data_IF_870791714514
#
_entry.id   IF_870791714514
#
_cell.length_a   1.000
_cell.length_b   1.000
_cell.length_c   1.000
_cell.angle_alpha   90.00
_cell.angle_beta   90.00
_cell.angle_gamma   90.00
#
_symmetry.space_group_name_H-M   'P 1'
#
loop_
_entity.id
_entity.type
_entity.pdbx_description
1 polymer ?
#
# COMPACT_ATOMS: atom_id res chain seq x y z
N UNK A 1 1.72 -19.54 17.39
CA UNK A 1 1.52 -19.58 15.50
C UNK A 1 0.63 -18.74 15.45
N UNK A 2 -0.53 -18.28 16.04
CA UNK A 2 -1.10 -17.42 15.54
C UNK A 2 -0.98 -15.68 15.85
N UNK A 3 -0.12 -15.37 16.81
CA UNK A 3 0.29 -14.48 17.13
C UNK A 3 1.47 -13.23 16.37
N UNK A 4 2.20 -14.64 15.55
CA UNK A 4 3.27 -14.05 14.80
C UNK A 4 2.75 -14.09 13.70
N UNK A 5 2.23 -14.92 12.71
CA UNK A 5 1.19 -14.48 12.32
C UNK A 5 0.36 -13.28 12.11
N UNK A 6 -0.13 -13.07 12.94
CA UNK A 6 -0.89 -11.24 12.86
C UNK A 6 -0.04 -10.79 13.28
N UNK A 7 0.78 -10.63 13.84
CA UNK A 7 1.97 -9.16 13.73
C UNK A 7 2.66 -9.45 12.34
N UNK A 8 3.07 -10.24 11.98
CA UNK A 8 3.50 -10.12 10.05
C UNK A 8 2.35 -9.18 9.60
N UNK A 9 1.44 -9.66 9.33
CA UNK A 9 0.07 -9.36 8.51
C UNK A 9 0.32 -7.96 8.66
N UNK A 10 0.28 -7.69 10.30
CA UNK A 10 -0.04 -6.22 10.74
C UNK A 10 1.17 -5.33 10.07
N UNK A 11 2.17 -5.69 10.31
CA UNK A 11 3.24 -5.19 9.99
C UNK A 11 3.69 -4.90 8.05
N UNK A 12 3.09 -6.56 7.48
CA UNK A 12 3.46 -6.12 5.95
C UNK A 12 2.03 -5.14 5.35
N UNK A 13 0.40 -4.84 6.18
CA UNK A 13 -0.37 -3.62 6.34
C UNK A 13 -0.12 -2.99 6.24
N UNK A 14 0.65 -2.61 7.42
CA UNK A 14 0.67 -1.12 7.33
C UNK A 14 1.96 -0.28 6.73
N UNK A 15 2.70 -1.04 6.51
CA UNK A 15 3.92 -1.15 5.60
C UNK A 15 3.33 -0.90 3.58
N UNK A 16 2.59 -1.60 3.44
CA UNK A 16 2.00 -0.98 2.40
C UNK A 16 1.37 0.16 2.30
N UNK A 17 0.52 0.45 3.04
CA UNK A 17 -0.81 1.40 3.65
C UNK A 17 0.10 2.62 3.74
N UNK A 18 1.42 3.37 4.32
CA UNK A 18 1.93 3.96 3.85
C UNK A 18 2.35 4.55 3.20
N UNK A 19 3.16 3.29 2.32
CA UNK A 19 3.43 3.23 0.74
C UNK A 19 2.36 4.10 -0.25
N UNK A 20 1.34 3.50 0.24
CA UNK A 20 0.13 3.79 -0.61
C UNK A 20 -0.31 5.33 -0.55
N UNK A 21 -0.77 5.53 0.96
CA UNK A 21 -1.07 6.83 1.37
C UNK A 21 0.38 8.28 1.31
N UNK A 22 0.83 7.80 0.87
CA UNK A 22 1.94 8.66 0.63
C UNK A 22 2.19 9.22 -0.66
N UNK A 23 1.93 7.82 -1.77
CA UNK A 23 1.64 8.26 -3.31
C UNK A 23 0.83 8.76 -3.70
N UNK A 24 -0.41 8.71 -2.75
CA UNK A 24 -2.06 9.24 -2.78
C UNK A 24 -2.03 10.66 -2.69
N UNK A 25 -1.35 11.03 -1.48
CA UNK A 25 -1.46 12.41 -0.84
C UNK A 25 -0.32 13.27 -2.24
N UNK A 26 0.87 12.71 -2.32
CA UNK A 26 1.72 12.99 -3.44
C UNK A 26 0.90 13.08 -4.88
N UNK A 27 0.47 12.39 -5.32
CA UNK A 27 -0.58 12.16 -6.18
C UNK A 27 -1.51 13.48 -6.36
N UNK A 28 -1.97 13.78 -5.87
CA UNK A 28 -3.04 14.67 -5.66
C UNK A 28 -2.92 16.08 -5.50
N UNK A 29 -1.51 16.20 -4.98
CA UNK A 29 -0.80 17.39 -4.61
C UNK A 29 -0.30 17.50 -5.67
N UNK A 30 0.23 17.12 -6.72
CA UNK A 30 0.40 17.19 -7.57
C UNK A 30 -0.39 17.95 -8.75
N UNK A 31 -1.57 16.63 -8.96
CA UNK A 31 -2.50 16.87 -9.58
C UNK A 31 -3.51 18.33 -9.39
N UNK A 32 -3.55 18.80 -8.43
CA UNK A 32 -3.93 19.85 -7.69
C UNK A 32 -3.16 21.59 -8.55
N UNK A 33 -1.63 20.90 -7.87
CA UNK A 33 -0.93 22.05 -8.55
C UNK A 33 -0.81 22.16 -10.25
N UNK A 34 -1.12 21.62 -10.86
CA UNK A 34 -0.81 21.15 -12.09
C UNK A 34 -2.33 21.41 -12.91
N UNK A 35 -3.26 21.60 -12.26
CA UNK A 35 -4.78 20.98 -12.73
C UNK A 35 -5.11 20.08 -13.44
N UNK A 36 -4.80 18.55 -13.26
CA UNK A 36 -5.51 17.45 -13.76
C UNK A 36 -6.93 17.44 -13.24
N UNK A 37 -7.28 16.98 -14.89
CA UNK A 37 -8.78 16.49 -14.15
C UNK A 37 -9.12 15.37 -13.49
N UNK A 38 -10.23 15.04 -12.81
CA UNK A 38 -10.47 13.91 -11.90
C UNK A 38 -9.99 12.49 -12.25
N UNK A 39 -9.98 11.79 -13.41
CA UNK A 39 -9.49 10.81 -13.83
C UNK A 39 -7.65 10.11 -13.99
N UNK A 40 -7.29 11.58 -14.94
CA UNK A 40 -5.88 11.34 -14.63
C UNK A 40 -5.38 11.79 -13.22
N UNK A 41 -5.65 12.38 -12.11
CA UNK A 41 -5.48 12.54 -11.04
C UNK A 41 -5.65 11.43 -10.10
N UNK A 42 -6.74 10.43 -10.24
CA UNK A 42 -6.38 9.60 -9.77
C UNK A 42 -5.42 8.15 -10.51
N UNK A 43 -5.34 8.13 -11.61
CA UNK A 43 -3.81 7.28 -12.38
C UNK A 43 -2.70 7.73 -11.67
N UNK A 44 -2.66 9.55 -11.45
CA UNK A 44 -1.03 9.48 -11.03
C UNK A 44 -0.66 8.97 -9.70
N UNK A 45 -1.83 9.07 -8.54
CA UNK A 45 -1.58 8.92 -7.27
C UNK A 45 -1.42 7.16 -6.97
N UNK A 46 -2.25 6.69 -8.22
CA UNK A 46 -2.18 4.99 -7.96
C UNK A 46 -0.94 4.63 -8.43
N UNK A 47 -0.67 5.05 -9.38
CA UNK A 47 1.12 4.74 -9.52
C UNK A 47 2.00 5.47 -9.23
N UNK A 48 1.80 6.47 -8.65
CA UNK A 48 2.79 7.10 -7.15
C UNK A 48 2.71 5.99 -6.09
N UNK A 49 1.48 5.36 -5.51
CA UNK A 49 1.05 4.75 -4.76
C UNK A 49 1.95 3.17 -4.61
N UNK A 50 1.84 2.79 -5.94
CA UNK A 50 2.30 1.76 -6.25
C UNK A 50 3.82 1.48 -6.29
N UNK A 51 4.46 3.27 -6.65
CA UNK A 51 5.61 2.96 -6.84
C UNK A 51 6.54 3.21 -5.73
N UNK A 52 5.57 4.13 -4.38
CA UNK A 52 6.49 4.21 -3.44
C UNK A 52 6.51 3.18 -1.94
N UNK A 53 5.41 2.19 -3.05
CA UNK A 53 5.36 1.21 -2.18
C UNK A 53 5.63 -0.21 -2.45
N UNK A 54 6.42 -0.14 -3.70
CA UNK A 54 7.49 -1.08 -3.92
C UNK A 54 8.63 -0.93 -3.45
N UNK A 55 8.91 0.70 -3.55
CA UNK A 55 10.18 1.43 -3.15
C UNK A 55 10.36 1.34 -1.31
N UNK A 56 9.13 1.21 -1.10
CA UNK A 56 9.75 0.61 0.63
C UNK A 56 9.88 -0.39 0.45
N UNK A 57 9.19 -1.33 0.26
CA UNK A 57 9.26 -3.29 0.29
C UNK A 57 10.41 -3.60 0.00
N UNK A 58 11.08 -2.94 -1.22
CA UNK A 58 12.92 -3.10 -2.19
C UNK A 58 13.54 -2.59 -1.03
N UNK A 59 13.46 -1.22 -0.65
CA UNK A 59 14.89 -0.91 0.58
C UNK A 59 14.65 -1.57 1.85
N UNK A 60 13.21 -2.24 1.94
CA UNK A 60 13.42 -3.23 3.24
C UNK A 60 14.23 -4.34 2.49
N UNK A 61 13.94 -5.12 2.13
CA UNK A 61 14.74 -6.34 1.22
C UNK A 61 16.04 -5.77 0.93
N UNK A 62 16.69 -4.77 0.53
CA UNK A 62 18.18 -4.46 0.53
C UNK A 62 18.63 -4.45 1.57
N UNK A 63 18.11 -3.93 2.54
CA UNK A 63 19.03 -4.07 3.97
C UNK A 63 19.20 -5.41 4.24
N UNK A 64 18.68 -6.61 3.85
CA UNK A 64 19.31 -7.82 3.73
C UNK A 64 20.05 -8.46 3.12
N UNK A 65 20.88 -7.97 2.57
CA UNK A 65 21.71 -8.05 1.61
C UNK A 65 21.46 -9.10 0.10
N UNK A 66 19.71 -9.03 -0.05
CA UNK A 66 19.46 -9.42 -1.26
C UNK A 66 19.92 -7.99 -2.38
N UNK A 67 20.54 -8.44 -4.10
CA UNK A 67 20.27 -8.16 -5.01
C UNK A 67 19.40 -7.26 -5.10
N UNK A 68 19.24 -5.97 -6.16
CA UNK A 68 18.27 -5.76 -6.77
C UNK A 68 16.81 -6.15 -7.43
N UNK A 69 17.80 -7.14 -8.35
CA UNK A 69 16.83 -7.95 -9.37
C UNK A 69 16.06 -8.83 -8.49
N UNK A 70 16.46 -9.60 -7.19
CA UNK A 70 15.86 -10.30 -6.43
C UNK A 70 14.87 -9.52 -5.55
N UNK A 71 15.13 -8.30 -4.91
CA UNK A 71 14.76 -7.36 -4.02
C UNK A 71 13.20 -7.10 -4.84
N UNK A 72 13.04 -6.49 -5.86
CA UNK A 72 12.25 -6.10 -6.64
C UNK A 72 11.60 -7.45 -7.18
N UNK A 73 11.87 -8.86 -7.34
CA UNK A 73 11.20 -10.10 -7.88
C UNK A 73 9.86 -9.86 -6.42
N UNK A 74 10.79 -10.12 -5.68
CA UNK A 74 9.87 -10.76 -4.38
C UNK A 74 9.11 -9.28 -3.55
N UNK A 75 9.89 -8.06 -3.90
CA UNK A 75 8.56 -7.25 -3.31
C UNK A 75 6.83 -7.13 -4.82
N UNK A 76 7.38 -7.47 -5.74
CA UNK A 76 6.23 -7.53 -6.76
C UNK A 76 5.64 -8.70 -6.67
N UNK A 77 6.04 -9.98 -6.43
CA UNK A 77 5.73 -10.73 -5.96
C UNK A 77 4.48 -11.06 -4.23
N UNK A 78 5.13 -10.36 -3.54
CA UNK A 78 4.73 -10.32 -2.36
C UNK A 78 3.61 -8.77 -2.22
N UNK A 79 3.56 -7.99 -2.79
CA UNK A 79 2.85 -6.60 -2.38
C UNK A 79 1.52 -5.74 -3.43
N UNK A 80 2.02 -6.93 -4.58
CA UNK A 80 0.97 -6.34 -5.52
C UNK A 80 -0.50 -6.85 -5.41
N UNK A 81 -1.08 -7.80 -4.84
CA UNK A 81 -2.12 -7.96 -4.76
C UNK A 81 -2.82 -7.31 -3.38
N UNK A 82 -1.92 -7.28 -2.51
CA UNK A 82 -2.33 -6.27 -1.54
C UNK A 82 -2.57 -4.54 -2.11
N UNK A 83 -1.73 -4.53 -2.30
CA UNK A 83 -1.51 -2.76 -3.03
C UNK A 83 -2.75 -2.52 -3.74
N UNK A 84 -3.31 -3.78 -4.93
CA UNK A 84 -4.45 -3.78 -5.49
C UNK A 84 -5.49 -3.69 -4.73
N UNK A 85 -5.60 -4.26 -4.31
CA UNK A 85 -6.59 -4.32 -2.83
C UNK A 85 -7.28 -3.26 -2.49
N UNK A 86 -5.98 -2.76 -1.46
CA UNK A 86 -6.03 -1.60 -0.72
C UNK A 86 -6.30 -0.15 -1.84
N UNK A 87 -5.96 -0.10 -2.99
CA UNK A 87 -6.04 1.09 -4.13
C UNK A 87 -7.56 1.14 -4.85
N UNK A 88 -8.16 -0.34 -4.41
CA UNK A 88 -9.36 -1.00 -4.77
C UNK A 88 -10.31 -0.32 -4.02
N UNK A 89 -10.47 -0.36 -2.47
CA UNK A 89 -11.12 -0.48 -1.81
C UNK A 89 -10.96 0.89 -1.15
N UNK A 90 -9.94 1.90 -1.56
CA UNK A 90 -9.97 3.09 -1.12
C UNK A 90 -10.52 4.23 -2.02
N UNK A 91 -9.85 3.96 -3.64
CA UNK A 91 -10.68 4.79 -4.47
C UNK A 91 -12.05 4.31 -4.47
N UNK A 92 -12.98 3.03 -4.30
CA UNK A 92 -14.32 3.07 -4.01
C UNK A 92 -15.48 3.67 -2.90
N UNK A 93 -14.25 3.67 -1.71
CA UNK A 93 -14.71 4.72 -0.62
C UNK A 93 -14.62 5.87 -1.29
N UNK A 94 -14.03 6.51 -1.79
CA UNK A 94 -13.46 8.10 -2.27
C UNK A 94 -14.78 7.97 -3.42
N UNK A 95 -14.89 7.39 -4.23
CA UNK A 95 -16.37 7.81 -4.99
C UNK A 95 -17.43 7.77 -4.18
N UNK A 96 -17.43 6.62 -3.54
CA UNK A 96 -19.27 6.34 -2.64
C UNK A 96 -19.02 7.85 -1.76
N UNK A 97 -18.25 8.48 -1.26
CA UNK A 97 -18.70 9.36 -0.32
C UNK A 97 -18.95 10.50 -1.35
N UNK A 98 -20.14 11.20 -0.64
CA UNK A 98 -20.57 12.62 -2.10
C UNK A 98 -19.36 14.23 -1.88
N UNK A 99 -19.44 14.51 -2.93
CA UNK A 99 -18.43 15.01 -2.88
C UNK A 99 -16.89 15.39 -3.03
N UNK A 100 -16.45 14.29 -2.14
CA UNK A 100 -15.10 13.82 -1.60
C UNK A 100 -13.87 13.61 -3.07
N UNK A 101 -14.57 13.21 -3.93
CA UNK A 101 -13.57 12.92 -5.05
C UNK A 101 -13.51 14.35 -5.69
N UNK A 102 -14.02 15.38 -5.63
CA UNK A 102 -14.05 16.87 -5.64
C UNK A 102 -14.09 17.68 -4.74
N UNK A 103 -13.35 17.37 -3.33
CA UNK A 103 -12.63 17.84 -2.05
C UNK A 103 -11.71 18.64 -2.27
N UNK A 104 -11.60 19.93 -2.61
CA UNK A 104 -9.92 20.64 -2.34
C UNK A 104 -8.88 19.92 -1.30
N UNK A 105 -8.22 20.26 -0.95
CA UNK A 105 -6.98 19.63 -0.37
C UNK A 105 -7.07 20.63 1.09
N UNK A 106 -7.79 22.15 1.12
CA UNK A 106 -8.19 22.89 2.15
C UNK A 106 -8.67 22.60 3.08
N UNK A 107 -10.15 21.28 2.55
CA UNK A 107 -11.62 20.79 2.76
C UNK A 107 -11.08 19.81 3.93
N UNK A 108 -11.78 20.20 5.17
CA UNK A 108 -12.16 19.12 5.87
C UNK A 108 -12.59 17.54 5.33
N UNK A 109 -13.53 17.88 4.49
CA UNK A 109 -14.10 16.68 3.90
C UNK A 109 -13.29 15.82 2.70
N UNK A 110 -12.24 16.41 2.44
CA UNK A 110 -10.82 15.82 1.93
C UNK A 110 -10.11 14.68 2.70
N UNK A 111 -9.78 15.30 4.47
CA UNK A 111 -9.12 15.05 4.71
C UNK A 111 -9.80 14.13 5.87
N UNK A 112 -11.17 13.84 6.43
CA UNK A 112 -11.85 13.03 6.53
C UNK A 112 -11.84 11.69 5.81
N UNK A 113 -12.60 12.12 4.48
CA UNK A 113 -12.56 11.15 3.41
C UNK A 113 -11.14 10.66 3.60
N UNK A 114 -9.89 10.77 3.10
CA UNK A 114 -9.19 9.69 2.81
C UNK A 114 -8.83 9.31 4.40
N UNK A 115 -8.88 9.58 5.46
CA UNK A 115 -8.68 9.50 7.10
C UNK A 115 -9.59 7.31 6.56
N UNK A 116 -10.95 7.47 6.56
CA UNK A 116 -11.75 6.57 6.32
C UNK A 116 -11.47 5.48 5.14
N UNK A 117 -10.96 6.36 3.87
CA UNK A 117 -10.38 5.41 3.16
C UNK A 117 -9.05 4.29 3.37
N UNK A 118 -8.35 4.77 3.78
CA UNK A 118 -7.47 3.97 4.64
C UNK A 118 -7.90 3.09 5.23
N UNK A 119 -8.61 3.41 6.53
CA UNK A 119 -9.47 2.24 7.48
C UNK A 119 -10.19 1.24 6.62
N UNK A 120 -10.70 1.76 5.39
CA UNK A 120 -11.24 0.88 4.89
C UNK A 120 -10.78 -0.21 4.02
N UNK A 121 -9.22 0.18 3.13
CA UNK A 121 -8.20 -0.23 2.52
C UNK A 121 -7.55 -0.92 3.61
N UNK A 122 -7.33 -0.40 5.21
CA UNK A 122 -7.03 -2.02 5.93
C UNK A 122 -7.69 -2.82 6.73
N UNK A 123 -8.79 -2.82 6.36
CA UNK A 123 -9.80 -3.59 6.93
C UNK A 123 -9.79 -4.72 5.81
N UNK A 124 -9.55 -4.43 4.56
CA UNK A 124 -9.44 -5.49 3.25
C UNK A 124 -8.49 -5.88 3.14
N UNK A 125 -7.33 -5.01 2.90
CA UNK A 125 -6.06 -5.71 2.92
C UNK A 125 -5.68 -6.83 4.10
N UNK A 126 -5.89 -6.24 5.48
CA UNK A 126 -5.44 -7.14 6.60
C UNK A 126 -5.57 -8.64 6.44
N UNK A 127 -6.80 -9.09 6.34
CA UNK A 127 -6.64 -10.52 6.29
C UNK A 127 -6.79 -10.81 4.64
N UNK A 128 -6.43 -10.44 3.71
CA UNK A 128 -5.47 -10.93 2.32
C UNK A 128 -4.19 -11.02 2.80
N UNK A 129 -3.61 -10.18 3.72
CA UNK A 129 -1.98 -10.45 3.93
C UNK A 129 -1.99 -11.40 4.82
N UNK A 130 -2.81 -11.57 5.66
CA UNK A 130 -3.18 -12.57 6.49
C UNK A 130 -3.02 -14.39 5.54
N UNK A 131 -4.04 -14.07 5.04
CA UNK A 131 -4.09 -15.34 3.97
C UNK A 131 -3.12 -15.53 3.27
N UNK A 132 -2.42 -14.83 2.29
CA UNK A 132 -1.10 -14.72 1.47
C UNK A 132 0.11 -15.32 2.66
N UNK A 133 0.18 -14.30 3.66
CA UNK A 133 1.57 -15.08 4.68
C UNK A 133 1.25 -16.74 4.76
N UNK A 134 0.25 -16.92 5.65
CA UNK A 134 -0.68 -18.49 5.74
C UNK A 134 -0.17 -19.42 4.48
N UNK A 135 -0.01 -18.98 3.32
CA UNK A 135 0.01 -19.41 2.40
C UNK A 135 1.55 -19.97 1.68
N UNK A 136 2.82 -19.08 2.79
CA UNK A 136 4.18 -18.90 1.93
C UNK A 136 3.91 -17.99 0.78
N UNK A 137 2.77 -16.92 0.63
CA UNK A 137 3.29 -16.07 -0.33
C UNK A 137 2.97 -14.52 0.37
N UNK A 138 3.63 -13.52 -0.44
CA UNK A 138 3.66 -12.47 -0.52
C UNK A 138 4.67 -12.17 1.32
N UNK A 139 4.70 -10.76 1.78
CA UNK A 139 5.69 -11.23 2.97
C UNK A 139 6.14 -12.26 3.77
N UNK A 140 5.60 -13.48 3.13
CA UNK A 140 6.10 -15.04 4.22
C UNK A 140 7.37 -15.17 3.73
N UNK A 141 7.72 -15.08 2.22
CA UNK A 141 8.58 -15.04 1.80
C UNK A 141 10.15 -14.19 2.11
N UNK A 142 9.54 -12.75 2.96
CA UNK A 142 10.47 -12.29 3.13
C UNK A 142 11.11 -12.72 3.97
N UNK A 143 10.04 -13.18 5.31
CA UNK A 143 10.39 -13.80 6.83
C UNK A 143 11.24 -14.97 6.49
N UNK A 144 10.79 -15.70 5.57
CA UNK A 144 11.89 -17.58 5.61
C UNK A 144 13.54 -16.85 5.13
N UNK A 145 13.57 -15.90 4.65
CA UNK A 145 15.36 -15.41 4.53
C UNK A 145 15.51 -14.43 5.63
N UNK A 146 15.03 -14.35 6.80
CA UNK A 146 15.22 -13.63 8.35
C UNK A 146 15.66 -14.79 8.77
N UNK A 147 15.43 -16.11 8.60
CA UNK A 147 15.66 -16.88 9.74
C UNK A 147 16.40 -18.17 9.04
N UNK A 148 17.34 -17.84 7.90
CA UNK A 148 18.34 -18.57 7.34
C UNK A 148 19.22 -18.28 7.43
N UNK A 149 20.07 -16.83 8.19
CA UNK A 149 21.00 -16.13 8.22
C UNK A 149 21.31 -16.03 9.86
N UNK A 150 20.86 -16.87 10.87
CA UNK A 150 21.16 -16.96 12.32
C UNK A 150 21.98 -17.91 12.80
N UNK A 151 22.09 -18.81 11.15
CA UNK A 151 23.01 -19.88 11.86
C UNK A 151 24.70 -19.79 11.84
#
# INVERSE_FOLDING_TARGET
>A
MNQSLNKTSLSATLHCLTGCSIGEILGMVISAAVGLATVPSIALSVILAFGFGYGLSMRSLMKHNLTFKKSMKLAFAADTASMASMEFADNAFVLAVPGAINAGLATLLFWWSLLFSLVVAFIVAFPLNRWLISRGKGHAVVHEYHHHHNH
#
